data_IF_533120704093
#
_entry.id   IF_533120704093
#
_cell.length_a   1.000
_cell.length_b   1.000
_cell.length_c   1.000
_cell.angle_alpha   90.00
_cell.angle_beta   90.00
_cell.angle_gamma   90.00
#
_symmetry.space_group_name_H-M   'P 1'
#
loop_
_entity.id
_entity.type
_entity.pdbx_description
1 polymer ?
#
# COMPACT_ATOMS: atom_id res chain seq x y z
N UNK A 1 -3.64 -10.60 0.70
CA UNK A 1 -2.64 -11.49 0.67
C UNK A 1 -1.66 -10.84 0.71
N UNK A 2 -0.03 -11.11 0.37
CA UNK A 2 1.06 -10.39 -0.03
C UNK A 2 1.40 -10.15 -1.72
N UNK A 3 1.68 -9.57 -2.11
CA UNK A 3 2.28 -9.64 -3.18
C UNK A 3 4.03 -9.91 -3.96
N UNK A 4 4.53 -9.84 -4.97
CA UNK A 4 5.84 -10.07 -5.31
C UNK A 4 7.00 -9.43 -5.26
N UNK A 5 8.11 -9.53 -5.09
CA UNK A 5 9.02 -8.36 -5.34
C UNK A 5 9.41 -8.10 -6.81
N UNK A 6 9.09 -6.38 -7.00
CA UNK A 6 9.44 -6.33 -8.44
C UNK A 6 8.23 -6.26 -9.07
N UNK A 7 7.31 -6.67 -8.68
CA UNK A 7 5.83 -6.38 -8.92
C UNK A 7 4.65 -5.29 -8.05
N UNK A 8 4.22 -4.73 -9.23
CA UNK A 8 3.05 -3.59 -8.33
C UNK A 8 1.93 -4.23 -8.91
N UNK A 9 0.99 -3.90 -7.57
CA UNK A 9 -0.33 -3.68 -7.33
C UNK A 9 -1.28 -2.43 -7.83
N UNK A 10 -1.65 -2.53 -9.02
CA UNK A 10 -2.47 -1.47 -9.93
C UNK A 10 -3.87 -1.33 -9.22
N UNK A 11 -3.86 -0.41 -8.32
CA UNK A 11 -5.85 -0.11 -7.70
C UNK A 11 -6.33 0.66 -8.32
N UNK A 12 -7.79 0.76 -9.27
CA UNK A 12 -8.40 2.07 -10.10
C UNK A 12 -10.03 1.90 -9.17
N UNK A 13 -10.99 1.74 -9.41
CA UNK A 13 -12.03 2.21 -9.13
C UNK A 13 -13.00 2.81 -7.87
N UNK A 14 -13.88 3.78 -7.89
CA UNK A 14 -14.02 4.82 -7.06
C UNK A 14 -14.18 3.94 -5.81
N UNK A 15 -14.44 2.51 -5.71
CA UNK A 15 -14.17 1.41 -4.42
C UNK A 15 -13.42 1.71 -3.64
N UNK A 16 -12.80 0.69 -2.38
CA UNK A 16 -12.03 0.69 -1.18
C UNK A 16 -11.27 -0.60 -1.77
N UNK A 17 -9.95 -0.28 -1.23
CA UNK A 17 -9.60 -1.53 -0.86
C UNK A 17 -8.79 -1.51 0.56
N UNK A 18 -8.76 -2.30 1.23
CA UNK A 18 -8.25 -2.65 2.71
C UNK A 18 -7.20 -3.46 2.30
N UNK A 19 -5.91 -3.36 2.70
CA UNK A 19 -4.93 -4.08 2.66
C UNK A 19 -4.77 -4.74 3.80
N UNK A 20 -4.95 -5.72 4.52
CA UNK A 20 -5.18 -6.27 5.74
C UNK A 20 -4.06 -7.56 5.92
N UNK A 21 -3.15 -7.80 4.86
CA UNK A 21 -2.15 -8.66 5.00
C UNK A 21 -1.77 -8.97 6.26
N UNK A 22 -0.15 -9.89 6.13
CA UNK A 22 0.41 -9.96 7.61
C UNK A 22 2.22 -10.02 7.16
N UNK A 23 2.48 -10.05 7.93
CA UNK A 23 3.97 -9.61 8.11
C UNK A 23 4.73 -8.37 6.93
N UNK A 24 5.72 -8.63 5.95
CA UNK A 24 6.38 -8.31 5.12
C UNK A 24 5.86 -8.46 3.29
N UNK A 25 5.00 -7.06 2.92
CA UNK A 25 5.06 -7.23 1.44
C UNK A 25 5.69 -6.71 0.64
N UNK A 26 6.73 -7.65 -0.11
CA UNK A 26 8.08 -7.08 -0.78
C UNK A 26 7.40 -5.93 -2.67
N UNK A 27 6.03 -6.13 -2.60
CA UNK A 27 5.78 -5.75 -3.70
C UNK A 27 5.14 -4.26 -3.65
N UNK A 28 4.97 -3.35 -4.81
CA UNK A 28 4.60 -2.42 -4.71
C UNK A 28 2.95 -1.92 -4.92
N UNK A 29 2.93 -0.51 -5.11
CA UNK A 29 1.43 -0.30 -4.81
C UNK A 29 1.13 0.98 -5.96
N UNK A 30 0.73 1.13 -6.84
CA UNK A 30 0.04 1.97 -7.49
C UNK A 30 -0.87 2.20 -7.33
N UNK A 31 -1.90 3.85 -7.05
CA UNK A 31 -3.10 3.82 -6.76
C UNK A 31 -3.56 4.96 -7.64
N UNK A 32 -4.30 4.91 -8.43
CA UNK A 32 -4.90 6.15 -9.64
C UNK A 32 -6.64 5.77 -9.53
N UNK A 33 -7.01 5.53 -8.22
CA UNK A 33 -8.93 5.84 -7.88
C UNK A 33 -8.85 5.42 -6.68
N UNK A 34 -10.29 5.94 -6.06
CA UNK A 34 -10.98 5.66 -4.77
C UNK A 34 -10.03 5.51 -3.49
N UNK A 35 -10.04 4.76 -2.76
CA UNK A 35 -9.82 4.74 -1.26
C UNK A 35 -8.23 3.43 -1.24
N UNK A 36 -7.75 3.48 -0.50
CA UNK A 36 -6.53 2.90 0.05
C UNK A 36 -6.61 2.71 1.41
N UNK A 37 -6.76 1.62 1.66
CA UNK A 37 -6.48 1.92 3.34
C UNK A 37 -5.45 0.45 3.64
N UNK A 38 -4.06 1.33 3.92
CA UNK A 38 -2.80 0.31 4.79
C UNK A 38 -3.09 -0.14 5.86
N UNK A 39 -3.56 -1.63 6.51
CA UNK A 39 -3.19 -2.07 7.20
C UNK A 39 -3.04 -3.25 7.66
N UNK A 40 -1.96 -3.37 7.27
CA UNK A 40 -1.27 -4.59 6.95
C UNK A 40 -0.34 -4.80 8.96
N UNK A 41 -0.72 -6.10 8.79
CA UNK A 41 -0.54 -6.99 10.32
C UNK A 41 0.81 -7.45 10.40
N UNK A 42 1.51 -6.88 11.79
CA UNK A 42 2.85 -7.66 11.96
C UNK A 42 2.82 -9.51 12.02
N UNK A 43 3.33 -9.94 11.29
CA UNK A 43 3.79 -11.17 11.73
C UNK A 43 4.58 -11.75 12.85
N UNK A 44 4.36 -12.99 13.09
CA UNK A 44 4.77 -13.67 14.73
C UNK A 44 6.28 -12.94 15.09
N UNK A 45 6.94 -12.70 14.05
CA UNK A 45 8.54 -11.74 14.66
C UNK A 45 8.30 -10.02 14.74
N UNK A 46 6.31 -9.69 14.81
CA UNK A 46 6.42 -8.24 14.39
C UNK A 46 6.74 -7.39 13.65
N UNK A 47 7.51 -7.71 12.44
CA UNK A 47 7.71 -7.50 11.00
C UNK A 47 6.28 -6.72 10.44
N UNK A 48 6.31 -5.69 9.73
CA UNK A 48 4.89 -5.16 9.32
C UNK A 48 5.65 -4.33 7.78
N UNK A 49 4.72 -4.58 7.04
CA UNK A 49 4.86 -3.63 6.14
C UNK A 49 3.51 -4.01 4.79
N UNK A 50 3.38 -2.85 4.30
CA UNK A 50 1.88 -3.46 3.68
C UNK A 50 2.42 -2.83 1.93
N UNK A 51 3.44 -1.83 1.79
CA UNK A 51 4.60 -2.42 0.08
C UNK A 51 5.85 -1.72 0.77
N UNK A 52 6.58 -1.99 -0.29
CA UNK A 52 8.01 -1.30 -0.20
C UNK A 52 7.68 -0.15 -1.14
N UNK A 53 6.48 0.12 -2.07
CA UNK A 53 6.49 1.39 -2.67
C UNK A 53 5.19 1.80 -2.54
N UNK A 54 4.75 3.01 -2.83
CA UNK A 54 3.20 3.78 -2.80
C UNK A 54 3.40 5.06 -3.75
N UNK A 55 2.68 4.61 -5.40
CA UNK A 55 2.73 5.76 -5.68
C UNK A 55 0.97 5.99 -5.82
N UNK A 56 0.95 7.64 -6.02
CA UNK A 56 -0.05 8.16 -6.03
C UNK A 56 -0.55 8.76 -7.21
N UNK A 57 -1.27 8.75 -8.10
CA UNK A 57 -1.56 9.51 -9.18
C UNK A 57 -2.88 9.81 -9.81
N UNK A 58 -3.36 10.23 -10.17
CA UNK A 58 -4.54 11.01 -11.60
C UNK A 58 -5.32 12.46 -10.66
N UNK A 59 -5.04 12.27 -9.37
CA UNK A 59 -5.34 13.60 -8.33
C UNK A 59 -7.25 12.69 -7.38
N UNK A 60 -7.19 11.34 -8.14
CA UNK A 60 -8.49 10.98 -7.79
C UNK A 60 -8.61 9.89 -6.12
N UNK A 61 -7.50 9.63 -6.23
CA UNK A 61 -7.68 8.18 -4.81
C UNK A 61 -6.93 9.16 -3.98
N UNK A 62 -7.73 8.32 -2.55
CA UNK A 62 -6.80 8.79 -1.34
C UNK A 62 -5.88 7.72 -0.76
N UNK A 63 -4.98 7.42 -0.06
CA UNK A 63 -4.44 6.47 0.54
C UNK A 63 -4.68 6.78 2.12
N UNK A 64 -5.24 5.69 2.62
CA UNK A 64 -5.27 5.63 4.72
C UNK A 64 -4.46 5.21 5.16
N UNK A 65 -3.30 5.60 5.94
CA UNK A 65 -2.27 4.92 7.16
C UNK A 65 -2.51 4.33 7.88
N UNK A 66 -3.20 3.27 8.40
CA UNK A 66 -3.82 3.05 10.15
C UNK A 66 -3.21 3.10 11.07
N UNK A 67 -1.60 3.05 10.79
CA UNK A 67 -0.68 3.29 12.10
C UNK A 67 1.08 3.61 11.01
N UNK A 68 1.84 4.22 11.55
CA UNK A 68 2.73 4.88 11.35
C UNK A 68 4.12 3.38 10.51
N UNK A 69 3.89 2.34 10.74
CA UNK A 69 4.64 1.05 9.81
C UNK A 69 4.18 0.73 8.35
N UNK A 70 3.20 0.89 7.89
CA UNK A 70 2.80 0.71 6.87
C UNK A 70 3.54 0.70 5.68
N UNK A 71 4.31 2.06 5.54
CA UNK A 71 4.95 1.86 4.01
C UNK A 71 6.35 2.63 4.95
N UNK A 72 7.63 2.92 4.22
CA UNK A 72 8.75 3.70 4.63
C UNK A 72 8.23 5.25 3.96
N UNK A 73 7.84 6.39 4.46
CA UNK A 73 7.56 7.76 3.64
C UNK A 73 8.50 8.24 2.73
N UNK A 74 9.38 7.55 2.53
CA UNK A 74 10.73 8.43 1.70
C UNK A 74 10.11 7.61 0.43
N UNK A 75 9.33 6.71 0.24
CA UNK A 75 9.08 5.51 -0.38
C UNK A 75 7.56 5.69 -0.99
N UNK A 76 6.87 7.00 -0.94
CA UNK A 76 5.43 7.43 -1.14
C UNK A 76 5.94 8.27 -2.56
N UNK A 77 5.22 7.85 -3.40
CA UNK A 77 5.54 9.50 -4.68
C UNK A 77 4.34 10.05 -5.25
N UNK A 78 4.15 11.32 -5.58
CA UNK A 78 3.27 11.76 -6.09
C UNK A 78 3.14 11.51 -8.08
N UNK A 79 2.66 10.88 -8.35
CA UNK A 79 2.95 10.52 -9.97
C UNK A 79 1.66 11.71 -10.73
N UNK A 80 1.55 11.87 -11.61
CA UNK A 80 0.55 12.81 -12.82
C UNK A 80 -0.75 12.21 -12.48
#
# INVERSE_FOLDING_TARGET
MNGVQGDNLHKIGEGVLKVNGTGINPGGLKVGDGTVILAQRPDEDGKVQAFSSVNIASGRPTVILTDSRQVNPDNISWGF
#
